data_IF_458717766344
#
_entry.id   IF_458717766344
#
_cell.length_a   1.000
_cell.length_b   1.000
_cell.length_c   1.000
_cell.angle_alpha   90.00
_cell.angle_beta   90.00
_cell.angle_gamma   90.00
#
_symmetry.space_group_name_H-M   'P 1'
#
loop_
_entity.id
_entity.type
_entity.pdbx_description
1 polymer ?
#
# COMPACT_ATOMS: atom_id res chain seq x y z
N UNK A 1 18.10 53.78 46.60
CA UNK A 1 18.54 52.79 46.05
C UNK A 1 19.75 52.47 46.38
N UNK A 2 20.55 51.34 47.24
CA UNK A 2 21.38 50.83 48.09
C UNK A 2 22.71 50.50 46.88
N UNK A 3 23.29 51.16 46.94
CA UNK A 3 24.62 51.00 46.31
C UNK A 3 25.40 49.97 46.98
N UNK A 4 25.57 47.98 46.34
CA UNK A 4 26.13 47.25 46.47
C UNK A 4 27.87 47.57 46.29
N UNK A 5 28.64 47.98 46.58
CA UNK A 5 30.36 49.03 46.53
C UNK A 5 30.75 47.12 46.88
N UNK A 6 30.33 46.23 45.59
CA UNK A 6 31.30 44.93 45.63
C UNK A 6 32.64 45.66 45.12
N UNK A 7 33.71 44.80 46.12
CA UNK A 7 35.25 45.26 46.01
C UNK A 7 35.62 43.87 45.26
N UNK A 8 36.00 43.96 43.63
CA UNK A 8 36.38 42.89 43.05
C UNK A 8 37.35 41.82 43.33
N UNK A 9 38.35 42.23 44.45
CA UNK A 9 39.08 41.73 45.06
C UNK A 9 38.93 41.05 46.17
N UNK A 10 37.40 40.63 46.42
CA UNK A 10 36.53 39.82 47.76
C UNK A 10 36.88 38.27 47.22
N UNK A 11 37.54 37.20 47.52
CA UNK A 11 37.76 35.83 47.11
C UNK A 11 36.23 35.18 47.48
N UNK A 12 35.75 35.29 48.71
CA UNK A 12 34.08 34.75 48.69
C UNK A 12 33.44 35.24 47.62
N UNK A 13 32.97 36.82 47.99
CA UNK A 13 31.72 36.76 46.57
C UNK A 13 32.30 36.78 45.50
N UNK A 14 33.95 36.78 44.80
CA UNK A 14 34.19 35.98 43.60
C UNK A 14 33.78 34.61 43.21
N UNK A 15 33.67 33.86 44.41
CA UNK A 15 33.79 32.24 44.37
C UNK A 15 32.04 31.99 44.35
N UNK A 16 31.52 32.74 45.04
CA UNK A 16 29.89 32.54 44.99
C UNK A 16 29.14 32.68 43.87
N UNK A 17 30.19 33.95 43.38
CA UNK A 17 29.56 34.30 41.81
C UNK A 17 29.56 33.90 41.03
N UNK A 18 30.93 33.01 40.68
CA UNK A 18 31.36 31.80 39.71
C UNK A 18 29.86 30.44 39.82
N UNK A 19 30.17 30.21 41.49
CA UNK A 19 29.17 28.57 41.60
C UNK A 19 27.80 29.09 40.52
N UNK A 20 26.84 30.72 41.28
CA UNK A 20 25.77 31.05 41.17
C UNK A 20 25.98 31.05 39.55
N UNK A 21 27.05 31.55 38.75
CA UNK A 21 27.13 31.72 37.42
C UNK A 21 26.87 30.35 36.53
N UNK A 22 27.82 29.49 37.51
CA UNK A 22 27.38 27.90 37.05
C UNK A 22 26.51 26.95 37.29
N UNK A 23 25.76 27.23 38.07
CA UNK A 23 24.59 26.55 38.66
C UNK A 23 23.18 27.17 37.48
N UNK A 24 23.67 28.56 37.26
CA UNK A 24 22.43 29.06 36.39
C UNK A 24 22.61 28.06 34.65
N UNK A 25 24.02 28.06 34.55
CA UNK A 25 23.89 27.69 33.15
C UNK A 25 24.10 26.23 33.03
N UNK A 26 24.03 25.67 34.09
CA UNK A 26 23.84 24.24 34.51
C UNK A 26 22.37 24.24 34.04
N UNK A 27 21.15 24.70 34.75
CA UNK A 27 19.92 24.94 35.04
C UNK A 27 19.73 24.83 33.84
N UNK A 28 19.79 26.20 32.82
CA UNK A 28 19.18 26.20 31.57
C UNK A 28 20.00 24.93 30.54
N UNK A 29 20.99 24.43 31.26
CA UNK A 29 21.32 23.26 30.05
C UNK A 29 19.76 21.84 30.51
N UNK A 30 19.85 21.75 31.58
CA UNK A 30 18.93 21.08 31.93
C UNK A 30 17.71 21.03 31.05
N UNK A 31 16.98 22.12 31.71
CA UNK A 31 15.86 22.41 31.01
C UNK A 31 15.63 22.69 29.43
N UNK A 32 17.12 22.90 28.43
CA UNK A 32 17.12 22.29 26.98
C UNK A 32 16.85 21.13 27.35
N UNK A 33 17.92 20.41 27.46
CA UNK A 33 17.87 19.03 27.73
C UNK A 33 16.23 18.19 28.16
N UNK A 34 15.68 18.46 28.74
CA UNK A 34 14.88 18.13 29.61
C UNK A 34 13.24 18.48 28.41
N UNK A 35 13.21 19.60 27.82
CA UNK A 35 12.83 20.04 26.78
C UNK A 35 12.81 19.04 25.25
N UNK A 36 14.02 18.91 24.55
CA UNK A 36 14.00 18.45 23.89
C UNK A 36 14.01 16.79 24.28
N UNK A 37 13.81 16.56 25.60
CA UNK A 37 13.74 14.66 25.59
C UNK A 37 12.09 14.81 25.60
N UNK A 38 11.46 15.86 26.35
CA UNK A 38 9.86 15.90 25.79
C UNK A 38 9.71 16.01 24.26
N UNK A 39 10.27 16.88 23.29
CA UNK A 39 9.43 17.06 21.55
C UNK A 39 10.04 15.34 20.87
N UNK A 40 10.89 14.85 21.77
CA UNK A 40 11.27 13.59 20.89
C UNK A 40 10.43 12.47 21.67
N UNK A 41 10.06 12.60 22.84
CA UNK A 41 9.36 11.90 22.82
C UNK A 41 7.76 12.06 22.25
N UNK A 42 7.09 13.55 22.14
CA UNK A 42 6.23 13.50 21.67
C UNK A 42 6.30 13.38 19.60
N UNK A 43 7.71 13.32 19.31
CA UNK A 43 7.82 12.96 17.63
C UNK A 43 7.58 11.33 17.78
N UNK A 44 7.93 10.52 18.94
CA UNK A 44 7.72 9.31 18.59
C UNK A 44 6.32 8.98 19.26
N UNK A 45 5.71 9.66 19.80
CA UNK A 45 4.17 9.04 20.03
C UNK A 45 3.57 9.28 18.75
N UNK A 46 3.81 10.24 18.15
CA UNK A 46 3.00 10.56 16.43
C UNK A 46 3.50 9.79 15.26
N UNK A 47 4.77 9.24 15.71
CA UNK A 47 5.32 7.95 14.71
C UNK A 47 4.68 7.08 14.89
N UNK A 48 4.35 6.56 16.05
CA UNK A 48 3.79 5.30 16.33
C UNK A 48 2.14 5.12 16.14
N UNK A 49 1.28 6.68 16.36
CA UNK A 49 0.14 6.59 15.97
C UNK A 49 -0.31 6.61 14.29
N UNK A 50 1.17 7.14 13.65
CA UNK A 50 1.14 6.99 11.91
C UNK A 50 1.32 5.73 11.85
N UNK A 51 1.48 4.80 12.42
CA UNK A 51 2.23 3.41 12.24
C UNK A 51 3.09 3.29 11.11
N UNK A 52 4.34 4.45 11.45
CA UNK A 52 5.83 4.38 10.70
C UNK A 52 6.85 3.43 11.39
N UNK A 53 6.31 3.35 12.99
CA UNK A 53 7.41 2.37 13.58
C UNK A 53 6.25 1.28 14.31
N UNK A 54 6.61 0.03 14.41
CA UNK A 54 6.40 -1.40 14.72
C UNK A 54 6.17 -1.04 16.26
N UNK A 55 5.07 -1.27 17.06
CA UNK A 55 4.40 -1.46 18.37
C UNK A 55 6.07 -2.12 19.50
N UNK A 56 6.80 -3.22 18.69
CA UNK A 56 7.59 -3.78 19.25
C UNK A 56 9.11 -3.26 19.66
N UNK A 57 9.25 -2.06 19.41
CA UNK A 57 10.34 -0.94 19.71
C UNK A 57 9.85 -0.11 20.53
N UNK A 58 8.79 -0.04 21.13
CA UNK A 58 7.68 1.12 21.92
C UNK A 58 8.61 0.78 23.44
N UNK A 59 9.05 1.97 24.06
CA UNK A 59 9.70 2.11 25.44
C UNK A 59 8.63 1.41 26.67
N UNK A 60 8.76 0.73 27.78
CA UNK A 60 7.80 0.13 28.76
C UNK A 60 6.90 1.56 29.00
N UNK A 61 7.38 2.52 29.19
CA UNK A 61 7.01 3.89 29.75
C UNK A 61 5.94 4.01 28.75
N UNK A 62 5.73 4.13 27.47
CA UNK A 62 4.93 4.46 26.62
C UNK A 62 3.52 3.66 26.30
N UNK A 63 3.81 2.09 26.76
CA UNK A 63 2.78 1.27 26.91
C UNK A 63 1.42 1.33 27.71
N UNK A 64 1.55 2.06 28.71
CA UNK A 64 0.87 2.72 29.17
C UNK A 64 -0.09 3.86 29.30
N UNK A 65 0.75 4.43 28.30
CA UNK A 65 -0.21 5.86 27.61
C UNK A 65 -1.64 5.77 27.68
N UNK A 66 -2.21 6.16 28.24
CA UNK A 66 -4.08 6.26 27.81
C UNK A 66 -4.37 6.01 25.79
N UNK A 67 -3.22 7.28 25.37
CA UNK A 67 -3.15 7.35 24.29
C UNK A 67 -3.39 6.00 23.38
N UNK A 68 -2.47 4.95 24.20
CA UNK A 68 -1.99 3.92 23.17
C UNK A 68 -3.32 2.95 23.55
N UNK A 69 -3.02 2.92 24.26
CA UNK A 69 -4.50 1.90 25.34
C UNK A 69 -5.63 1.90 24.30
N UNK A 70 -6.18 2.91 24.21
CA UNK A 70 -7.47 3.64 23.57
C UNK A 70 -7.06 2.67 21.88
N UNK A 71 -5.73 3.64 21.12
CA UNK A 71 -5.46 3.11 20.15
C UNK A 71 -5.43 2.14 19.57
N UNK A 72 -4.87 0.73 20.95
CA UNK A 72 -4.95 -0.35 20.72
C UNK A 72 -6.56 -0.88 20.76
N UNK A 73 -7.01 -0.62 21.36
CA UNK A 73 -8.36 -1.11 21.64
C UNK A 73 -9.18 -0.64 20.33
N UNK A 74 -9.34 0.23 20.39
CA UNK A 74 -9.63 0.33 18.97
C UNK A 74 -9.33 0.09 17.39
N UNK A 75 -8.00 -0.22 17.00
CA UNK A 75 -7.26 -1.12 15.88
C UNK A 75 -7.54 -2.70 16.67
N UNK A 76 -8.17 -2.93 17.85
CA UNK A 76 -8.76 -4.41 17.61
C UNK A 76 -9.52 -4.72 17.27
N UNK A 77 -10.75 -4.05 17.76
CA UNK A 77 -12.44 -3.84 17.39
C UNK A 77 -12.48 -3.89 15.84
N UNK A 78 -11.53 -2.96 14.99
CA UNK A 78 -11.31 -2.81 13.63
C UNK A 78 -10.86 -3.96 13.23
N UNK A 79 -10.07 -4.68 13.57
CA UNK A 79 -9.32 -6.01 12.90
C UNK A 79 -10.27 -7.09 13.58
N UNK A 80 -10.61 -7.17 14.31
CA UNK A 80 -12.34 -7.98 14.72
C UNK A 80 -13.11 -7.65 13.45
N UNK A 81 -13.56 -6.47 12.97
CA UNK A 81 -14.58 -6.67 12.50
C UNK A 81 -14.18 -7.08 10.98
N UNK A 82 -12.54 -6.05 10.79
CA UNK A 82 -12.36 -6.58 9.39
C UNK A 82 -12.47 -8.12 8.79
N UNK A 83 -11.78 -8.56 10.39
CA UNK A 83 -11.48 -10.21 10.06
C UNK A 83 -13.54 -10.87 9.97
N UNK A 84 -14.63 -10.32 10.30
CA UNK A 84 -15.77 -10.87 10.46
C UNK A 84 -16.40 -10.63 8.95
N UNK A 85 -16.03 -9.14 8.69
CA UNK A 85 -16.54 -8.95 6.63
C UNK A 85 -15.84 -9.81 5.74
N UNK A 86 -14.20 -9.83 6.39
CA UNK A 86 -13.54 -10.75 4.95
C UNK A 86 -13.88 -12.39 5.32
N UNK A 87 -14.22 -12.59 6.44
CA UNK A 87 -14.80 -14.24 6.88
C UNK A 87 -15.91 -14.38 6.58
N UNK A 88 -16.94 -13.36 6.67
CA UNK A 88 -18.58 -13.19 5.65
C UNK A 88 -18.50 -13.29 4.21
N UNK A 89 -17.50 -12.62 3.80
CA UNK A 89 -17.05 -12.22 1.93
C UNK A 89 -16.81 -13.69 1.57
N UNK A 90 -15.72 -14.48 2.34
CA UNK A 90 -15.25 -16.01 2.28
C UNK A 90 -16.41 -16.94 1.73
N UNK A 91 -17.27 -17.00 3.01
CA UNK A 91 -18.75 -17.92 3.26
C UNK A 91 -19.56 -17.26 1.98
N UNK A 92 -19.44 -16.28 1.42
CA UNK A 92 -20.58 -16.19 0.45
C UNK A 92 -19.96 -16.56 -1.04
N UNK A 93 -18.25 -16.38 -0.93
CA UNK A 93 -18.03 -17.29 -2.01
C UNK A 93 -17.76 -18.27 -2.52
N UNK A 94 -17.46 -19.14 -1.14
CA UNK A 94 -17.58 -20.53 -0.83
C UNK A 94 -18.80 -21.04 -1.23
N UNK A 95 -20.07 -20.40 -0.65
CA UNK A 95 -21.46 -20.47 -1.26
C UNK A 95 -21.78 -20.37 -2.55
N UNK A 96 -21.84 -19.55 -3.45
CA UNK A 96 -21.76 -19.23 -4.87
C UNK A 96 -20.99 -20.71 -5.25
N UNK A 97 -19.45 -20.40 -5.21
CA UNK A 97 -18.89 -22.04 -5.61
C UNK A 97 -19.49 -23.23 -5.28
N UNK A 98 -19.87 -23.39 -4.19
CA UNK A 98 -20.74 -24.80 -3.74
C UNK A 98 -22.25 -24.69 -4.77
N UNK A 99 -23.00 -23.39 -5.12
CA UNK A 99 -24.00 -23.67 -5.63
C UNK A 99 -23.34 -23.35 -7.04
N UNK A 100 -22.49 -22.95 -8.16
CA UNK A 100 -22.23 -23.54 -9.23
C UNK A 100 -21.87 -24.84 -9.29
N UNK A 101 -20.89 -25.20 -8.34
CA UNK A 101 -20.76 -26.96 -8.75
C UNK A 101 -21.98 -27.54 -8.50
N UNK A 102 -23.26 -27.28 -7.52
CA UNK A 102 -24.04 -28.17 -7.90
C UNK A 102 -25.08 -28.25 -9.27
N UNK A 103 -24.42 -26.82 -9.51
CA UNK A 103 -25.78 -26.80 -10.86
C UNK A 103 -24.94 -27.53 -12.13
N UNK A 104 -23.33 -27.52 -11.88
CA UNK A 104 -22.43 -27.68 -12.66
C UNK A 104 -22.35 -29.98 -12.57
N UNK A 105 -22.33 -30.05 -11.36
CA UNK A 105 -22.28 -31.60 -11.19
C UNK A 105 -23.60 -32.13 -11.43
N UNK A 106 -24.51 -31.51 -11.42
CA UNK A 106 -26.00 -32.56 -12.67
C UNK A 106 -26.24 -32.39 -14.39
N UNK A 107 -25.01 -31.32 -14.64
CA UNK A 107 -24.40 -31.92 -16.15
C UNK A 107 -23.05 -32.08 -16.72
N UNK A 108 -22.42 -32.53 -15.57
CA UNK A 108 -21.06 -33.15 -15.81
C UNK A 108 -20.71 -34.45 -15.16
N UNK A 109 -21.56 -35.33 -14.60
CA UNK A 109 -21.32 -36.20 -13.65
C UNK A 109 -20.94 -37.46 -14.73
N UNK A 110 -21.47 -37.42 -16.25
CA UNK A 110 -20.60 -38.29 -17.40
C UNK A 110 -19.10 -38.66 -17.70
N UNK A 111 -18.55 -37.46 -18.03
CA UNK A 111 -17.39 -37.86 -19.23
C UNK A 111 -16.44 -37.08 -19.25
N UNK A 112 -15.82 -36.40 -17.61
CA UNK A 112 -14.21 -36.17 -17.84
C UNK A 112 -13.35 -36.22 -17.17
N UNK A 113 -12.97 -37.38 -16.40
CA UNK A 113 -12.31 -37.67 -15.30
C UNK A 113 -11.08 -38.60 -16.33
N UNK A 114 -11.71 -40.03 -16.76
CA UNK A 114 -10.53 -40.77 -17.41
C UNK A 114 -9.97 -40.69 -19.00
N UNK A 115 -10.11 -39.77 -19.48
CA UNK A 115 -9.37 -38.78 -20.66
C UNK A 115 -8.14 -37.91 -20.60
N UNK A 116 -7.85 -37.32 -19.78
CA UNK A 116 -6.78 -36.75 -19.26
C UNK A 116 -5.37 -37.02 -19.05
N UNK A 117 -5.18 -37.95 -18.76
CA UNK A 117 -4.13 -38.98 -18.42
C UNK A 117 -3.36 -39.07 -19.94
N UNK A 118 -3.54 -39.72 -20.51
CA UNK A 118 -3.09 -40.08 -22.00
C UNK A 118 -3.13 -38.95 -23.08
N UNK A 119 -2.84 -37.79 -23.03
CA UNK A 119 -2.68 -36.77 -24.23
C UNK A 119 -1.63 -35.99 -24.05
N UNK A 120 -1.02 -36.27 -25.40
CA UNK A 120 0.22 -35.53 -25.51
C UNK A 120 0.62 -34.15 -25.39
N UNK A 121 1.52 -33.40 -24.84
CA UNK A 121 2.14 -31.95 -24.78
C UNK A 121 0.58 -31.23 -25.50
N UNK A 122 1.02 -31.29 -27.15
CA UNK A 122 0.42 -30.79 -28.28
C UNK A 122 -1.06 -30.71 -28.41
N UNK A 123 -2.14 -32.26 -28.07
CA UNK A 123 -3.28 -32.18 -27.86
C UNK A 123 -3.82 -31.72 -26.89
N UNK A 124 -3.32 -31.82 -25.51
CA UNK A 124 -3.87 -30.87 -24.58
C UNK A 124 -3.33 -29.46 -24.94
N UNK A 125 -2.63 -28.74 -25.74
CA UNK A 125 -2.69 -27.41 -25.88
C UNK A 125 -3.80 -26.85 -26.92
N UNK A 126 -3.87 -28.22 -27.78
CA UNK A 126 -5.44 -28.02 -28.57
C UNK A 126 -6.57 -28.11 -28.29
N UNK A 127 -7.02 -28.75 -27.19
CA UNK A 127 -8.00 -28.94 -26.40
C UNK A 127 -8.18 -27.68 -25.58
N UNK A 128 -6.99 -27.13 -25.24
CA UNK A 128 -7.45 -25.76 -24.28
C UNK A 128 -7.55 -24.70 -24.80
N UNK A 129 -6.88 -24.65 -26.41
CA UNK A 129 -7.45 -23.79 -27.76
C UNK A 129 -9.02 -23.52 -27.66
N UNK A 130 -9.38 -24.86 -28.31
CA UNK A 130 -10.84 -25.32 -28.52
C UNK A 130 -11.97 -24.64 -27.28
N UNK A 131 -11.16 -24.90 -26.11
CA UNK A 131 -12.36 -24.91 -24.52
C UNK A 131 -12.29 -23.12 -24.73
N UNK A 132 -11.39 -22.61 -24.75
CA UNK A 132 -10.81 -21.07 -24.72
C UNK A 132 -12.03 -20.66 -26.10
N UNK A 133 -12.20 -21.15 -27.23
CA UNK A 133 -12.62 -20.59 -28.41
C UNK A 133 -14.44 -20.94 -28.37
N UNK A 134 -14.70 -22.22 -27.62
CA UNK A 134 -16.27 -22.46 -27.50
C UNK A 134 -16.52 -21.24 -26.18
N UNK A 135 -15.72 -20.88 -24.70
CA UNK A 135 -16.25 -19.96 -23.76
C UNK A 135 -16.24 -18.64 -24.89
N UNK A 136 -15.54 -18.01 -25.64
CA UNK A 136 -15.18 -17.28 -26.42
C UNK A 136 -16.80 -16.87 -27.04
N UNK A 137 -17.68 -18.26 -27.84
CA UNK A 137 -18.53 -17.65 -28.64
C UNK A 137 -19.59 -17.71 -27.15
N UNK A 138 -19.77 -18.70 -26.69
CA UNK A 138 -20.75 -18.83 -25.61
C UNK A 138 -20.88 -17.53 -24.77
N UNK A 139 -19.65 -16.59 -24.13
CA UNK A 139 -19.93 -14.85 -24.46
C UNK A 139 -20.44 -14.05 -25.21
N UNK A 140 -19.91 -14.22 -26.37
CA UNK A 140 -20.66 -13.69 -27.64
C UNK A 140 -22.08 -14.09 -27.53
N UNK A 141 -22.79 -15.01 -27.73
CA UNK A 141 -23.97 -15.60 -27.78
C UNK A 141 -24.99 -14.89 -26.40
N UNK A 142 -24.22 -14.88 -25.32
CA UNK A 142 -24.66 -14.43 -24.12
C UNK A 142 -24.71 -12.68 -23.92
N UNK A 143 -24.17 -11.81 -24.95
CA UNK A 143 -24.11 -10.84 -25.44
C UNK A 143 -23.10 -9.85 -23.98
N UNK A 144 -22.12 -10.65 -23.37
CA UNK A 144 -21.15 -10.50 -22.48
C UNK A 144 -19.66 -9.71 -23.35
N UNK A 145 -19.66 -10.40 -24.31
CA UNK A 145 -18.42 -10.22 -25.39
C UNK A 145 -18.90 -9.48 -26.79
N UNK A 146 -18.06 -8.47 -27.75
CA UNK A 146 -18.58 -8.20 -28.76
C UNK A 146 -17.83 -9.05 -29.62
N UNK A 147 -18.03 -9.41 -30.94
CA UNK A 147 -17.16 -10.28 -32.18
C UNK A 147 -15.75 -9.33 -32.26
N UNK A 148 -14.84 -10.14 -32.70
CA UNK A 148 -13.35 -9.37 -32.80
C UNK A 148 -13.89 -8.48 -33.87
N UNK A 149 -14.77 -8.69 -34.98
CA UNK A 149 -14.76 -7.37 -36.12
C UNK A 149 -15.72 -6.45 -35.60
N UNK A 150 -16.37 -6.42 -34.89
CA UNK A 150 -17.44 -5.33 -34.13
C UNK A 150 -16.69 -4.56 -33.15
N UNK A 151 -15.71 -5.25 -32.27
CA UNK A 151 -14.70 -4.93 -31.59
C UNK A 151 -13.87 -3.78 -32.25
N UNK A 152 -13.26 -4.49 -32.93
CA UNK A 152 -12.53 -3.33 -33.93
C UNK A 152 -12.47 -1.80 -34.76
N UNK A 153 -14.11 -1.92 -35.01
CA UNK A 153 -15.11 -1.04 -35.46
C UNK A 153 -15.60 -0.39 -34.40
N UNK A 154 -15.37 -0.48 -32.89
CA UNK A 154 -15.72 0.40 -31.65
C UNK A 154 -14.63 1.10 -31.45
N UNK A 155 -13.25 -0.22 -31.20
CA UNK A 155 -12.03 0.60 -30.18
C UNK A 155 -11.54 1.98 -31.57
N UNK A 156 -11.79 3.07 -31.06
CA UNK A 156 -11.57 4.12 -31.64
C UNK A 156 -9.94 4.38 -31.33
N UNK A 157 -9.52 3.90 -32.15
CA UNK A 157 -8.03 4.62 -32.42
C UNK A 157 -7.52 5.80 -33.06
N UNK A 158 -6.88 6.50 -32.02
CA UNK A 158 -6.29 7.95 -32.59
C UNK A 158 -5.75 7.97 -34.77
N UNK A 159 -6.16 8.92 -34.40
CA UNK A 159 -5.50 9.46 -36.09
C UNK A 159 -3.56 9.11 -36.02
N UNK A 160 -3.39 9.24 -35.01
CA UNK A 160 -1.59 9.82 -35.08
C UNK A 160 -1.43 7.48 -35.07
N UNK A 161 -2.04 7.16 -34.42
CA UNK A 161 -1.51 5.38 -34.13
C UNK A 161 -2.16 4.92 -35.46
N UNK A 162 -3.28 5.29 -35.83
CA UNK A 162 -3.43 4.70 -37.62
C UNK A 162 -2.48 5.36 -38.33
N UNK A 163 -1.81 6.29 -38.58
CA UNK A 163 -0.71 6.82 -39.41
C UNK A 163 0.22 5.49 -39.02
N UNK A 164 1.23 5.35 -37.42
CA UNK A 164 2.09 5.01 -36.97
C UNK A 164 1.54 3.49 -37.36
N UNK A 165 0.92 2.71 -37.98
CA UNK A 165 1.10 1.40 -38.18
C UNK A 165 1.18 1.61 -39.83
N UNK A 166 0.96 2.68 -40.95
CA UNK A 166 1.30 2.60 -41.77
C UNK A 166 2.33 3.24 -42.70
N UNK A 167 3.26 3.43 -41.64
CA UNK A 167 4.30 3.84 -42.29
C UNK A 167 5.60 2.90 -42.18
N UNK A 168 6.35 3.02 -43.25
CA UNK A 168 7.05 1.65 -43.82
C UNK A 168 8.44 2.36 -43.43
N UNK A 169 9.12 3.50 -43.16
CA UNK A 169 10.30 4.17 -42.91
C UNK A 169 10.17 4.35 -40.94
N UNK A 170 11.51 3.56 -40.76
CA UNK A 170 12.12 3.95 -39.31
C UNK A 170 11.99 4.73 -38.26
N UNK A 171 12.94 5.86 -39.35
CA UNK A 171 12.90 7.06 -38.76
C UNK A 171 11.39 7.92 -38.40
N UNK A 172 10.75 7.69 -39.54
CA UNK A 172 9.04 8.40 -39.35
C UNK A 172 8.26 7.50 -38.11
N UNK A 173 8.30 6.27 -38.12
CA UNK A 173 7.71 6.03 -37.04
C UNK A 173 8.24 6.19 -35.63
N UNK A 174 9.29 6.27 -35.76
CA UNK A 174 10.35 6.75 -33.90
C UNK A 174 9.83 7.83 -33.88
N UNK A 175 9.94 8.77 -34.68
CA UNK A 175 9.39 10.32 -34.42
C UNK A 175 8.20 10.83 -33.71
N UNK A 176 6.89 9.70 -34.85
CA UNK A 176 5.48 9.81 -34.32
C UNK A 176 5.29 9.20 -33.38
N UNK A 177 5.88 7.61 -32.81
CA UNK A 177 5.88 6.87 -31.59
C UNK A 177 6.26 8.14 -30.51
N UNK A 178 7.45 8.74 -30.19
CA UNK A 178 7.85 9.40 -29.41
C UNK A 178 7.15 10.82 -29.15
N UNK A 179 6.13 11.58 -30.29
CA UNK A 179 4.96 12.11 -30.19
C UNK A 179 3.63 11.50 -29.78
N UNK A 180 3.15 10.26 -29.80
CA UNK A 180 2.48 9.82 -29.24
C UNK A 180 2.60 9.68 -27.41
N UNK A 181 3.44 8.85 -27.35
CA UNK A 181 4.65 8.12 -26.05
C UNK A 181 4.03 9.46 -24.95
N UNK A 182 4.67 10.35 -25.92
CA UNK A 182 5.53 12.06 -25.29
C UNK A 182 6.85 11.67 -24.78
N UNK A 183 7.30 11.93 -25.11
CA UNK A 183 9.02 11.76 -23.99
C UNK A 183 9.05 12.03 -23.12
N UNK A 184 9.51 10.94 -22.21
CA UNK A 184 9.67 10.99 -21.13
C UNK A 184 11.32 10.93 -21.04
N UNK A 185 11.81 12.42 -20.80
CA UNK A 185 13.03 13.12 -20.89
C UNK A 185 13.55 12.44 -19.16
N UNK A 186 14.27 11.40 -19.54
CA UNK A 186 15.44 11.49 -18.32
C UNK A 186 16.21 12.55 -18.43
#
# INVERSE_FOLDING_TARGET
>A
MGSNLVRLTDKTYMTDLEERIRSVNEENLNKRISMRVLDEMERLKRLILVGKTPLKECPPELHNHPVFVFWRMVNKEVAKASKKRADAYYRKLKSSHKADQTIGEESEEEESDNESSKLTAEQLLAKCQADLEERKLADIEQGVRFTDEQFAILKYETNDVKALKNLTTVEELYALADKIIGTKRI
#
